data_IF_372046772056
#
_entry.id   IF_372046772056
#
_cell.length_a   1.000
_cell.length_b   1.000
_cell.length_c   1.000
_cell.angle_alpha   90.00
_cell.angle_beta   90.00
_cell.angle_gamma   90.00
#
_symmetry.space_group_name_H-M   'P 1'
#
loop_
_entity.id
_entity.type
_entity.pdbx_description
1 polymer ?
#
# COMPACT_ATOMS: atom_id res chain seq x y z
N UNK A 1 -6.96 14.39 15.78
CA UNK A 1 -8.21 13.99 14.73
C UNK A 1 -8.45 12.74 15.32
N UNK A 2 -10.37 12.26 16.14
CA UNK A 2 -10.67 11.36 16.13
C UNK A 2 -11.25 11.08 14.84
N UNK A 3 -11.40 9.96 14.31
CA UNK A 3 -11.99 9.14 13.43
C UNK A 3 -13.54 8.64 13.70
N UNK A 4 -14.42 9.42 12.76
CA UNK A 4 -15.63 8.99 12.81
C UNK A 4 -16.04 7.67 13.11
N UNK A 5 -17.49 7.72 12.99
CA UNK A 5 -17.95 5.88 13.11
C UNK A 5 -18.04 5.35 11.94
N UNK A 6 -18.63 6.42 10.99
CA UNK A 6 -18.55 6.23 9.50
C UNK A 6 -17.14 5.27 8.70
N UNK A 7 -16.18 6.60 8.90
CA UNK A 7 -15.05 6.38 8.35
C UNK A 7 -14.36 5.12 9.23
N UNK A 8 -14.72 4.53 10.71
CA UNK A 8 -14.42 3.07 10.96
C UNK A 8 -14.95 2.16 10.36
N UNK A 9 -16.31 2.17 10.17
CA UNK A 9 -16.54 1.17 9.34
C UNK A 9 -16.29 1.45 8.04
N UNK A 10 -15.55 2.22 7.17
CA UNK A 10 -15.19 2.27 6.00
C UNK A 10 -14.19 1.62 6.09
N UNK A 11 -13.24 2.02 6.98
CA UNK A 11 -11.82 0.86 7.53
C UNK A 11 -11.96 -0.28 7.34
N UNK A 12 -12.49 -0.84 8.13
CA UNK A 12 -13.54 -2.14 8.19
C UNK A 12 -13.87 -2.50 6.72
N UNK A 13 -14.64 -2.14 6.27
CA UNK A 13 -14.99 -2.77 4.60
C UNK A 13 -13.60 -2.52 4.04
N UNK A 14 -13.08 -1.72 3.59
CA UNK A 14 -11.95 -1.49 2.94
C UNK A 14 -10.99 -2.92 3.52
N UNK A 15 -10.55 -3.34 4.85
CA UNK A 15 -10.00 -3.99 5.52
C UNK A 15 -10.60 -5.77 4.79
N UNK A 16 -11.79 -6.13 4.69
CA UNK A 16 -12.38 -6.83 3.85
C UNK A 16 -12.12 -7.10 2.26
N UNK A 17 -12.41 -5.83 1.73
CA UNK A 17 -12.01 -6.00 0.06
C UNK A 17 -10.68 -5.65 0.20
N UNK A 18 -9.50 -5.60 1.05
CA UNK A 18 -8.24 -5.80 0.49
C UNK A 18 -8.10 -7.84 0.65
N UNK A 19 -8.60 -8.41 1.80
CA UNK A 19 -8.63 -9.52 1.82
C UNK A 19 -9.26 -10.70 0.58
N UNK A 20 -10.62 -10.01 0.10
CA UNK A 20 -10.93 -10.37 -1.27
C UNK A 20 -10.10 -10.76 -2.16
N UNK A 21 -9.72 -9.15 -2.01
CA UNK A 21 -8.40 -8.88 -3.91
C UNK A 21 -7.63 -9.94 -3.91
N UNK A 22 -6.61 -10.37 -1.98
CA UNK A 22 -5.78 -11.41 -2.25
C UNK A 22 -6.27 -12.51 -2.42
N UNK A 23 -7.30 -12.55 -2.19
CA UNK A 23 -8.30 -14.24 -2.40
C UNK A 23 -8.29 -14.89 -3.75
N UNK A 24 -8.57 -13.51 -4.51
CA UNK A 24 -9.03 -13.64 -5.72
C UNK A 24 -7.86 -13.79 -6.37
N UNK A 25 -6.55 -12.81 -6.13
CA UNK A 25 -5.23 -13.09 -7.04
C UNK A 25 -4.82 -14.70 -6.80
N UNK A 26 -4.98 -15.61 -5.65
CA UNK A 26 -4.93 -16.54 -5.07
C UNK A 26 -5.59 -17.35 -6.02
N UNK A 27 -6.99 -17.73 -6.06
CA UNK A 27 -7.95 -18.19 -6.68
C UNK A 27 -7.85 -18.46 -8.06
N UNK A 28 -7.70 -17.31 -8.47
CA UNK A 28 -8.04 -17.25 -10.32
C UNK A 28 -6.77 -16.55 -11.13
N UNK A 29 -6.05 -15.83 -10.28
CA UNK A 29 -4.78 -15.08 -11.19
C UNK A 29 -3.28 -15.55 -10.73
N UNK A 30 -3.27 -16.32 -10.03
CA UNK A 30 -1.73 -16.93 -9.77
C UNK A 30 -0.93 -16.86 -11.26
N UNK A 31 -1.50 -17.38 -12.33
CA UNK A 31 -1.00 -17.10 -13.73
C UNK A 31 0.13 -16.45 -13.74
N UNK A 32 -0.54 -15.04 -13.44
CA UNK A 32 0.71 -13.44 -13.28
C UNK A 32 1.83 -13.75 -12.12
N UNK A 33 2.28 -14.92 -11.78
CA UNK A 33 3.37 -14.44 -10.93
C UNK A 33 4.58 -14.93 -11.49
N UNK A 34 4.69 -15.17 -12.86
CA UNK A 34 6.07 -15.40 -13.56
C UNK A 34 6.01 -13.93 -14.10
N UNK A 35 5.29 -13.29 -14.47
CA UNK A 35 4.97 -11.98 -14.67
C UNK A 35 5.22 -10.64 -13.71
N UNK A 36 4.84 -10.73 -12.60
CA UNK A 36 5.26 -10.20 -11.06
C UNK A 36 6.90 -10.43 -10.86
N UNK A 37 7.27 -11.57 -11.06
CA UNK A 37 8.88 -12.15 -10.51
C UNK A 37 9.84 -10.81 -11.65
N UNK A 38 8.85 -11.33 -13.10
CA UNK A 38 9.86 -10.55 -14.13
C UNK A 38 9.88 -8.69 -13.60
N UNK A 39 8.72 -8.45 -13.07
CA UNK A 39 9.09 -6.82 -12.82
C UNK A 39 9.54 -6.14 -11.72
N UNK A 40 8.86 -7.40 -10.66
CA UNK A 40 9.38 -6.22 -9.63
C UNK A 40 10.75 -7.22 -8.23
N UNK A 41 11.04 -8.33 -8.62
CA UNK A 41 11.82 -8.95 -8.58
C UNK A 41 13.39 -8.35 -8.97
N UNK A 42 14.19 -8.23 -8.18
CA UNK A 42 15.80 -7.48 -8.60
C UNK A 42 16.42 -9.28 -9.06
N UNK A 43 17.03 -8.77 -10.42
CA UNK A 43 17.49 -9.80 -10.93
C UNK A 43 18.31 -10.74 -10.64
N UNK A 44 18.96 -11.38 -9.43
CA UNK A 44 20.11 -11.44 -9.00
C UNK A 44 19.51 -12.48 -7.44
N UNK A 45 18.44 -13.31 -7.42
CA UNK A 45 18.35 -14.06 -6.11
C UNK A 45 16.50 -14.38 -5.99
N UNK A 46 16.82 -15.79 -4.99
CA UNK A 46 15.49 -15.90 -4.24
C UNK A 46 15.26 -15.32 -3.78
N UNK A 47 13.42 -14.88 -3.57
CA UNK A 47 12.81 -13.67 -3.05
C UNK A 47 12.28 -14.17 -1.84
N UNK A 48 12.53 -13.92 -0.56
CA UNK A 48 11.62 -13.91 0.73
C UNK A 48 10.06 -13.87 0.65
N UNK A 49 10.25 -14.17 1.46
CA UNK A 49 8.58 -14.33 2.03
C UNK A 49 7.55 -12.95 1.81
N UNK A 50 8.46 -12.10 2.53
CA UNK A 50 8.32 -10.78 2.75
C UNK A 50 7.94 -10.05 0.74
N UNK A 51 9.19 -9.91 0.73
CA UNK A 51 9.60 -9.81 -0.99
C UNK A 51 8.30 -10.17 -1.99
N UNK A 52 7.59 -11.47 -1.72
CA UNK A 52 6.70 -12.17 -2.66
C UNK A 52 5.62 -11.09 -2.40
N UNK A 53 5.38 -11.12 -0.38
CA UNK A 53 4.01 -10.66 -0.49
C UNK A 53 3.95 -8.86 -0.67
N UNK A 54 5.16 -8.16 -0.83
CA UNK A 54 4.89 -6.78 -1.50
C UNK A 54 4.75 -6.67 -2.72
N UNK A 55 5.76 -7.91 -3.57
CA UNK A 55 5.16 -8.24 -5.00
C UNK A 55 3.86 -8.25 -5.45
N UNK A 56 3.07 -8.99 -4.68
CA UNK A 56 1.46 -9.22 -4.75
C UNK A 56 0.98 -8.24 -4.58
N UNK A 57 1.17 -7.77 -3.39
CA UNK A 57 0.49 -6.32 -3.00
C UNK A 57 0.70 -5.15 -3.82
N UNK A 58 1.98 -5.16 -4.55
CA UNK A 58 2.30 -4.31 -5.84
C UNK A 58 1.14 -4.31 -6.94
N UNK A 59 1.34 -6.17 -7.62
CA UNK A 59 0.55 -6.35 -8.78
C UNK A 59 -0.60 -5.98 -8.56
N UNK A 60 -1.38 -6.41 -7.28
CA UNK A 60 -2.78 -6.16 -6.72
C UNK A 60 -3.01 -4.17 -7.18
N UNK A 61 -2.24 -3.47 -6.56
CA UNK A 61 -2.71 -1.99 -6.50
C UNK A 61 -2.57 -0.96 -7.35
N UNK A 62 -0.71 -1.34 -8.15
CA UNK A 62 -0.09 -0.32 -9.44
C UNK A 62 0.09 -1.01 -10.49
N UNK A 63 0.15 -2.43 -10.62
CA UNK A 63 0.59 -3.01 -12.13
C UNK A 63 -0.48 -2.42 -12.87
N UNK A 64 0.17 -1.66 -14.15
CA UNK A 64 -0.78 -1.34 -14.96
C UNK A 64 -0.63 -2.30 -16.49
N UNK A 65 -1.71 -3.08 -16.58
CA UNK A 65 -1.32 -4.04 -17.92
C UNK A 65 -1.53 -3.21 -19.22
N UNK A 66 -1.11 -3.96 -20.25
CA UNK A 66 -0.59 -3.30 -21.91
C UNK A 66 -1.76 -2.44 -22.63
N UNK A 67 -3.03 -2.95 -22.07
CA UNK A 67 -4.01 -2.72 -22.35
C UNK A 67 -4.91 -1.33 -21.67
N UNK A 68 -3.89 -1.09 -20.43
CA UNK A 68 -3.73 0.37 -19.70
C UNK A 68 -5.13 -0.19 -18.49
N UNK A 69 -5.37 -1.39 -18.11
CA UNK A 69 -6.15 -1.83 -16.66
C UNK A 69 -5.59 -2.07 -15.61
N UNK A 70 -5.76 -2.23 -14.94
CA UNK A 70 -5.09 -2.49 -13.37
C UNK A 70 -6.11 -4.04 -13.23
N UNK A 71 -5.60 -5.05 -12.23
CA UNK A 71 -5.89 -5.86 -11.88
C UNK A 71 -7.31 -5.59 -10.95
N UNK A 72 -7.28 -4.29 -10.23
CA UNK A 72 -8.61 -4.14 -9.92
C UNK A 72 -9.83 -4.33 -11.20
N UNK A 73 -9.56 -3.62 -12.12
CA UNK A 73 -10.76 -3.61 -12.98
C UNK A 73 -11.33 -4.94 -13.35
N UNK A 74 -10.10 -6.33 -13.57
CA UNK A 74 -10.65 -7.13 -13.85
C UNK A 74 -11.31 -7.97 -12.27
N UNK A 75 -10.97 -7.50 -11.24
CA UNK A 75 -11.65 -8.06 -9.59
C UNK A 75 -13.12 -7.29 -9.60
N UNK A 76 -13.33 -6.13 -10.59
CA UNK A 76 -14.86 -5.13 -10.38
C UNK A 76 -15.27 -6.24 -11.72
N UNK A 77 -15.16 -6.27 -12.72
CA UNK A 77 -15.79 -7.03 -14.13
C UNK A 77 -16.14 -8.45 -13.26
N UNK A 78 -15.52 -9.68 -12.59
CA UNK A 78 -15.38 -10.45 -12.21
C UNK A 78 -16.41 -10.78 -10.86
N UNK A 79 -17.14 -9.40 -10.12
CA UNK A 79 -17.86 -9.54 -9.44
C UNK A 79 -19.00 -8.86 -9.43
N UNK A 80 -20.18 -9.39 -9.82
CA UNK A 80 -21.22 -8.77 -9.56
C UNK A 80 -22.28 -8.27 -8.74
N UNK A 81 -21.69 -8.77 -7.72
CA UNK A 81 -21.79 -8.92 -6.04
C UNK A 81 -21.39 -7.49 -5.19
N UNK A 82 -20.43 -6.93 -5.43
CA UNK A 82 -20.19 -5.59 -5.19
C UNK A 82 -21.47 -4.68 -4.77
N UNK A 83 -20.96 -3.57 -4.15
CA UNK A 83 -21.97 -2.11 -4.33
C UNK A 83 -21.21 -1.64 -4.58
N UNK A 84 -21.77 -0.43 -4.91
CA UNK A 84 -21.61 1.02 -5.68
C UNK A 84 -20.31 1.39 -4.92
N UNK A 85 -21.10 1.18 -3.30
CA UNK A 85 -19.53 1.97 -2.43
C UNK A 85 -17.97 1.33 -2.88
N UNK A 86 -18.50 0.13 -2.85
CA UNK A 86 -17.31 -1.35 -2.58
C UNK A 86 -15.98 -0.69 -4.04
N UNK A 87 -17.30 -0.53 -4.67
CA UNK A 87 -16.53 -0.24 -6.39
C UNK A 87 -15.79 1.02 -6.27
N UNK A 88 -16.24 2.03 -5.53
CA UNK A 88 -16.05 3.15 -5.57
C UNK A 88 -14.63 3.29 -4.65
N UNK A 89 -14.32 2.71 -3.51
CA UNK A 89 -13.30 2.39 -3.21
C UNK A 89 -12.42 2.00 -3.95
N UNK A 90 -12.59 0.87 -4.21
CA UNK A 90 -11.53 0.03 -5.08
C UNK A 90 -11.02 0.60 -6.41
N UNK A 91 -11.97 1.57 -7.07
CA UNK A 91 -11.54 2.92 -8.02
C UNK A 91 -10.45 3.66 -7.67
N UNK A 92 -10.60 3.75 -6.54
CA UNK A 92 -9.75 4.88 -6.27
C UNK A 92 -8.43 4.25 -5.85
N UNK A 93 -8.44 2.80 -4.87
CA UNK A 93 -7.22 1.98 -4.96
C UNK A 93 -6.03 2.45 -6.19
N UNK A 94 -6.72 2.45 -7.70
CA UNK A 94 -5.76 2.47 -8.29
C UNK A 94 -4.44 3.48 -8.45
N UNK A 95 -5.23 4.50 -7.63
CA UNK A 95 -4.14 5.55 -7.16
C UNK A 95 -3.29 5.11 -5.76
N UNK A 96 -2.40 4.13 -5.78
CA UNK A 96 -1.63 3.55 -4.84
C UNK A 96 -0.42 4.87 -5.07
N UNK A 97 -0.34 5.20 -3.55
CA UNK A 97 1.07 5.93 -3.85
C UNK A 97 2.21 5.14 -3.13
N UNK A 98 3.40 4.62 -3.35
CA UNK A 98 4.18 3.67 -3.08
C UNK A 98 5.43 5.01 -2.85
N UNK A 99 6.22 4.79 -1.28
CA UNK A 99 6.95 6.02 -1.15
C UNK A 99 7.88 5.47 0.37
N UNK A 100 8.88 6.34 0.66
CA UNK A 100 9.53 6.14 1.55
C UNK A 100 8.98 7.44 2.29
N UNK A 101 8.01 7.37 3.66
CA UNK A 101 7.96 8.37 4.41
C UNK A 101 8.31 8.61 5.95
N UNK A 102 8.43 9.87 6.04
CA UNK A 102 8.87 9.68 7.51
C UNK A 102 8.03 10.74 8.46
N UNK A 103 7.89 9.36 9.22
CA UNK A 103 6.51 9.86 10.92
C UNK A 103 7.00 11.29 11.17
N UNK A 104 5.89 12.15 10.99
CA UNK A 104 5.65 13.58 11.81
C UNK A 104 5.22 13.34 12.86
N UNK A 105 3.87 12.87 12.94
CA UNK A 105 3.33 12.68 14.26
C UNK A 105 2.25 11.33 14.45
N UNK A 106 2.13 11.20 15.35
CA UNK A 106 1.12 10.15 15.47
C UNK A 106 -0.10 10.12 17.04
N UNK A 107 -1.16 10.16 16.44
CA UNK A 107 -2.71 10.85 17.29
C UNK A 107 -3.44 9.54 17.02
N UNK A 108 -3.53 8.58 17.97
CA UNK A 108 -4.29 7.95 18.66
C UNK A 108 -4.30 6.65 17.52
N UNK A 109 -5.33 6.82 16.32
CA UNK A 109 -5.49 5.83 15.25
C UNK A 109 -4.60 6.22 14.15
N UNK A 110 -4.27 7.64 13.39
CA UNK A 110 -3.32 8.39 12.50
C UNK A 110 -2.55 9.12 12.58
N UNK A 111 -1.42 8.41 11.73
CA UNK A 111 0.33 9.04 11.88
C UNK A 111 -0.17 9.50 10.30
N UNK A 112 0.46 11.18 10.70
CA UNK A 112 0.95 11.92 9.76
C UNK A 112 2.29 11.74 9.37
N UNK A 113 2.46 11.62 7.61
CA UNK A 113 3.67 11.38 7.23
C UNK A 113 3.87 12.29 5.96
N UNK A 114 5.48 12.56 5.90
CA UNK A 114 5.34 13.41 4.77
C UNK A 114 6.52 11.83 3.77
N UNK A 115 5.56 12.57 2.73
CA UNK A 115 6.88 11.19 1.62
C UNK A 115 8.03 11.92 1.05
N UNK A 116 9.22 11.11 1.56
CA UNK A 116 10.07 11.94 0.73
C UNK A 116 10.79 11.65 -0.65
N UNK A 117 9.48 11.19 -1.48
CA UNK A 117 9.87 11.27 -2.82
C UNK A 117 8.91 12.63 -3.20
N UNK A 118 8.35 12.98 -2.91
CA UNK A 118 7.48 13.89 -3.46
C UNK A 118 6.89 15.04 -2.54
N UNK A 119 7.64 15.20 -1.01
CA UNK A 119 7.00 16.19 -0.17
C UNK A 119 5.56 16.44 0.05
N UNK A 120 4.31 15.17 -0.35
CA UNK A 120 3.25 15.17 0.12
C UNK A 120 2.97 14.92 1.64
N UNK A 121 2.24 15.58 2.15
CA UNK A 121 1.62 14.88 3.76
C UNK A 121 0.35 13.89 3.47
N UNK A 122 0.40 12.72 4.08
CA UNK A 122 -0.20 11.93 4.24
C UNK A 122 -0.84 11.58 5.69
N UNK A 123 -2.59 11.48 5.92
CA UNK A 123 -2.67 10.89 7.21
C UNK A 123 -2.98 9.43 7.10
N UNK A 124 -2.52 8.65 7.58
CA UNK A 124 -2.34 7.68 7.28
C UNK A 124 -3.23 6.68 8.74
N UNK A 125 -3.95 5.13 8.30
CA UNK A 125 -4.35 4.39 9.36
C UNK A 125 -3.70 3.29 9.25
N UNK A 126 -3.93 2.21 10.09
CA UNK A 126 -3.40 0.95 9.90
C UNK A 126 -5.41 0.01 10.20
N UNK A 127 -5.38 -0.42 8.78
CA UNK A 127 -6.25 -1.38 8.85
C UNK A 127 -6.12 -3.02 9.87
N UNK A 128 -4.89 -2.92 10.39
CA UNK A 128 -4.64 -4.01 10.93
C UNK A 128 -5.18 -3.83 12.48
N UNK A 129 -5.59 -2.84 13.33
CA UNK A 129 -5.83 -2.41 14.32
C UNK A 129 -4.94 -1.59 15.34
N UNK A 130 -4.88 -1.81 16.71
CA UNK A 130 -3.93 -1.36 17.64
C UNK A 130 -2.30 -1.80 17.81
N UNK A 131 -2.58 -2.84 17.19
CA UNK A 131 -1.05 -3.60 17.48
C UNK A 131 0.05 -3.73 16.66
N UNK A 132 -0.29 -2.58 15.70
CA UNK A 132 0.38 -2.46 14.83
C UNK A 132 1.22 -1.11 15.42
N UNK A 133 0.48 -0.49 16.44
CA UNK A 133 1.31 1.16 16.43
C UNK A 133 2.87 1.12 17.09
N UNK A 134 3.12 0.07 17.71
CA UNK A 134 4.92 0.16 18.12
C UNK A 134 5.32 0.77 17.13
N UNK A 135 5.39 0.28 16.09
CA UNK A 135 5.95 0.24 14.66
C UNK A 135 6.14 2.49 14.36
N UNK A 136 4.79 3.02 14.74
CA UNK A 136 4.84 4.10 14.15
C UNK A 136 4.89 5.33 15.15
N UNK A 137 6.47 5.73 15.28
CA UNK A 137 6.81 6.56 16.12
C UNK A 137 7.38 7.85 15.32
N UNK A 138 6.99 9.33 15.99
CA UNK A 138 7.53 10.03 14.85
C UNK A 138 9.72 10.07 14.86
N UNK A 139 9.64 10.58 14.39
CA UNK A 139 11.19 10.73 13.16
C UNK A 139 11.83 9.49 12.89
N UNK A 140 11.19 8.54 12.52
CA UNK A 140 11.23 7.12 12.42
C UNK A 140 10.76 7.42 10.84
N UNK A 141 11.49 6.04 9.67
CA UNK A 141 11.06 6.31 8.37
C UNK A 141 10.25 4.76 8.24
N UNK A 142 9.35 5.15 7.01
CA UNK A 142 8.70 3.65 6.79
C UNK A 142 8.20 3.65 5.24
N UNK A 143 9.12 2.54 4.95
CA UNK A 143 8.72 1.96 3.41
C UNK A 143 7.65 1.54 2.99
N UNK A 144 6.91 1.96 2.08
CA UNK A 144 5.55 1.15 2.19
C UNK A 144 4.31 1.86 1.21
N UNK A 145 3.29 1.23 0.98
CA UNK A 145 2.59 1.58 -0.04
C UNK A 145 1.29 2.21 0.58
N UNK A 146 0.50 3.17 0.26
CA UNK A 146 -0.60 4.42 0.57
C UNK A 146 -1.54 4.10 -0.76
N UNK A 147 -2.44 3.44 0.31
CA UNK A 147 -4.25 3.62 -0.30
C UNK A 147 -5.16 4.21 0.25
N UNK A 148 -5.83 5.24 -0.99
CA UNK A 148 -6.73 6.20 -0.51
C UNK A 148 -8.38 5.66 -0.38
N UNK A 149 -8.50 5.97 1.47
CA UNK A 149 -9.92 5.95 1.62
C UNK A 149 -10.67 7.55 2.37
N UNK A 150 -11.17 7.81 1.35
CA UNK A 150 -11.89 8.93 1.60
C UNK A 150 -11.01 10.23 1.72
N UNK A 151 -10.85 10.70 2.74
CA UNK A 151 -9.60 12.21 3.41
C UNK A 151 -8.64 11.23 3.97
N UNK A 152 -8.47 9.90 4.38
CA UNK A 152 -6.95 9.27 4.54
C UNK A 152 -6.38 8.50 3.71
N UNK A 153 -6.10 7.94 4.67
CA UNK A 153 -4.52 6.57 3.57
C UNK A 153 -4.54 5.47 4.56
N UNK A 154 -4.45 4.41 3.87
CA UNK A 154 -4.53 3.07 4.80
C UNK A 154 -3.02 2.22 3.89
N UNK A 155 -2.30 1.74 5.02
CA UNK A 155 -1.31 0.67 4.83
C UNK A 155 -1.53 -0.19 4.02
N UNK A 156 -0.54 -0.57 3.30
CA UNK A 156 -0.56 -1.82 2.30
C UNK A 156 0.42 -2.58 1.90
N UNK A 157 0.99 -3.49 1.80
CA UNK A 157 2.04 -4.66 1.73
C UNK A 157 2.29 -4.87 3.24
N UNK A 158 3.44 -4.79 3.37
CA UNK A 158 4.50 -5.15 4.27
C UNK A 158 5.30 -3.80 4.75
N UNK A 159 5.05 -3.18 5.54
CA UNK A 159 6.13 -2.08 5.73
C UNK A 159 7.38 -2.29 6.15
N UNK A 160 8.60 -1.61 5.53
CA UNK A 160 9.82 -1.92 6.39
C UNK A 160 9.93 -0.66 7.14
N UNK A 161 10.68 -0.58 8.46
CA UNK A 161 10.97 0.55 9.07
C UNK A 161 12.16 0.89 9.46
N UNK A 162 12.69 2.10 9.62
CA UNK A 162 14.10 2.68 9.92
C UNK A 162 14.29 3.58 11.15
N UNK A 163 15.05 3.27 11.49
CA UNK A 163 15.25 4.23 12.73
C UNK A 163 15.49 5.74 12.02
N UNK A 164 15.80 6.79 13.32
CA UNK A 164 16.06 7.93 12.23
C UNK A 164 17.30 7.96 12.07
N UNK A 165 18.21 7.16 12.86
CA UNK A 165 19.48 7.66 12.57
C UNK A 165 19.77 6.87 10.99
N UNK A 166 19.07 6.30 10.29
CA UNK A 166 19.10 5.94 8.97
C UNK A 166 18.78 6.59 7.99
N UNK A 167 18.60 8.08 8.38
CA UNK A 167 17.98 9.04 7.61
C UNK A 167 18.64 9.29 6.61
N UNK A 168 19.85 9.36 6.61
CA UNK A 168 20.69 9.78 4.83
C UNK A 168 20.52 8.40 4.15
N UNK A 169 20.56 7.14 4.42
CA UNK A 169 20.32 6.29 3.60
C UNK A 169 18.87 5.95 3.17
N UNK A 170 17.80 6.17 4.01
CA UNK A 170 16.53 6.60 3.66
C UNK A 170 16.35 7.72 2.63
N UNK A 171 17.21 8.90 2.69
CA UNK A 171 17.18 9.99 1.67
C UNK A 171 17.72 9.40 0.33
N UNK A 172 18.68 8.73 0.23
CA UNK A 172 19.08 8.39 -0.72
C UNK A 172 18.10 7.09 -1.73
N UNK A 173 17.68 6.30 -0.71
CA UNK A 173 17.04 5.58 -1.26
C UNK A 173 15.75 6.30 -2.14
N UNK A 174 14.85 7.45 -1.02
CA UNK A 174 13.68 8.13 -1.94
C UNK A 174 14.10 8.74 -3.03
N UNK A 175 15.70 9.54 -3.02
CA UNK A 175 16.12 9.96 -4.52
C UNK A 175 16.01 8.99 -5.57
N UNK A 176 16.76 7.58 -5.80
CA UNK A 176 16.24 6.48 -6.99
C UNK A 176 15.03 6.11 -6.58
N UNK A 177 13.98 6.17 -5.64
CA UNK A 177 12.53 6.09 -6.18
C UNK A 177 12.02 7.15 -6.91
N UNK A 178 12.10 8.41 -7.10
CA UNK A 178 11.89 9.41 -7.67
C UNK A 178 12.46 9.35 -9.08
N UNK A 179 13.75 8.81 -8.75
CA UNK A 179 14.00 9.04 -10.53
C UNK A 179 14.34 7.49 -11.00
N UNK A 180 13.02 6.64 -10.39
CA UNK A 180 12.71 4.96 -10.99
C UNK A 180 13.31 3.89 -10.95
N UNK A 181 14.39 4.62 -10.27
CA UNK A 181 15.65 3.30 -10.13
C UNK A 181 14.87 2.27 -9.37
N UNK A 182 14.24 2.51 -8.59
CA UNK A 182 13.50 1.23 -7.15
C UNK A 182 12.07 1.71 -7.48
N UNK A 183 11.36 0.50 -6.99
CA UNK A 183 9.96 0.90 -7.49
C UNK A 183 9.31 0.51 -5.93
#
# INVERSE_FOLDING_TARGET
MVLSEETVARIELAGKLKQRLVKYFHSKERRFIPLILKNYSKKNGSESEDEKINAYDWFIHCYRFKDGNYFIDRFIKGHQDLSEEEIAILEKWKDCSGGIFEIKAVNEDIACLINLVDGREYHCTSNLGKKNRVMLRPGFFILTRLVPLDDIYLFSGLPAVFPPQARFHVQEMAKDMGQGLIS
#
